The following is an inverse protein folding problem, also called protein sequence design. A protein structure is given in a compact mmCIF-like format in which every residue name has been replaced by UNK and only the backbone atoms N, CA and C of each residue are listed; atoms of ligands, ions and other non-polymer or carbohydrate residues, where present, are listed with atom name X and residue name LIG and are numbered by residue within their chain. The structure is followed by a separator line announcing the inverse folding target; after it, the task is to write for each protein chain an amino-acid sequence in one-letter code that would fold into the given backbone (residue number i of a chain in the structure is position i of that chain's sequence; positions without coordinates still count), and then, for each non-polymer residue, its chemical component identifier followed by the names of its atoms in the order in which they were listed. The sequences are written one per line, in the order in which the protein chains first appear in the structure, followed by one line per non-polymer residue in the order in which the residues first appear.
data_IF_455178796383
#
_entry.id   IF_455178796383
#
_cell.length_a   1.000
_cell.length_b   1.000
_cell.length_c   1.000
_cell.angle_alpha   90.00
_cell.angle_beta   90.00
_cell.angle_gamma   90.00
#
_symmetry.space_group_name_H-M   'P 1'
#
loop_
_entity.id
_entity.type
_entity.pdbx_description
1 polymer ?
#
# COMPACT_ATOMS: atom_id res chain seq x y z
N UNK A 1 3.66 -1.38 -17.74
CA UNK A 1 3.58 -0.30 -16.66
C UNK A 1 4.43 -0.09 -15.75
N UNK A 2 5.21 0.73 -15.26
CA UNK A 2 5.97 0.89 -13.85
C UNK A 2 5.76 0.13 -13.07
N UNK A 3 6.58 -0.14 -11.81
CA UNK A 3 6.26 -1.14 -10.66
C UNK A 3 5.59 -0.10 -9.88
N UNK A 4 5.52 0.96 -9.56
CA UNK A 4 4.85 1.86 -8.41
C UNK A 4 3.68 2.32 -8.81
N UNK A 5 3.09 2.23 -10.35
CA UNK A 5 1.79 2.25 -10.80
C UNK A 5 1.22 0.71 -10.46
N UNK A 6 1.92 -0.67 -10.55
CA UNK A 6 1.49 -2.01 -10.00
C UNK A 6 1.38 -1.71 -8.72
N UNK A 7 1.87 -1.13 -8.12
CA UNK A 7 2.15 -1.31 -6.66
C UNK A 7 1.15 -0.82 -6.13
N UNK A 8 0.45 0.42 -6.66
CA UNK A 8 -0.77 1.51 -6.47
C UNK A 8 -1.96 0.76 -7.14
N UNK A 9 -1.96 0.15 -7.87
CA UNK A 9 -3.04 -0.59 -8.33
C UNK A 9 -3.55 -2.12 -7.27
N UNK A 10 -1.93 -3.06 -7.05
CA UNK A 10 -2.69 -3.98 -5.90
C UNK A 10 -2.89 -3.13 -4.52
N UNK A 11 -2.98 -2.22 -4.60
CA UNK A 11 -3.49 -1.81 -3.11
C UNK A 11 -4.66 -0.90 -3.04
N UNK A 12 -5.09 -0.95 -4.45
CA UNK A 12 -6.06 -0.37 -4.41
C UNK A 12 -7.74 -1.02 -4.24
N UNK A 13 -7.59 -2.24 -3.78
CA UNK A 13 -8.73 -2.91 -3.79
C UNK A 13 -8.72 -3.26 -2.41
N UNK A 14 -9.65 -3.43 -1.70
CA UNK A 14 -9.68 -3.56 -0.43
C UNK A 14 -9.58 -5.35 0.15
N UNK A 15 -9.88 -6.38 -0.89
CA UNK A 15 -9.42 -7.48 -0.44
C UNK A 15 -8.13 -8.21 -0.85
N UNK A 16 -7.25 -6.95 -1.62
CA UNK A 16 -6.10 -7.65 -1.13
C UNK A 16 -5.24 -6.64 -0.66
N UNK A 17 -5.57 -5.57 0.02
CA UNK A 17 -5.12 -5.18 1.51
C UNK A 17 -5.19 -6.64 2.39
N UNK A 18 -6.46 -6.64 2.33
CA UNK A 18 -6.55 -7.96 3.50
C UNK A 18 -5.85 -9.18 3.19
N UNK A 19 -5.87 -9.46 2.21
CA UNK A 19 -4.55 -10.06 1.77
C UNK A 19 -3.43 -10.25 2.22
N UNK A 20 -2.50 -8.94 1.89
CA UNK A 20 -1.30 -8.75 2.62
C UNK A 20 -1.48 -8.62 4.06
N UNK A 21 -2.35 -8.25 4.55
CA UNK A 21 -2.40 -8.38 6.18
C UNK A 21 -2.56 -9.77 6.50
N UNK A 22 -3.03 -10.34 5.79
CA UNK A 22 -2.69 -11.97 6.52
C UNK A 22 -1.42 -12.60 6.36
N UNK A 23 -0.61 -11.98 5.46
CA UNK A 23 0.67 -12.51 4.98
C UNK A 23 2.04 -11.99 5.96
N UNK A 24 1.27 -10.82 6.74
CA UNK A 24 2.23 -10.25 7.86
C UNK A 24 2.83 -11.50 9.58
N UNK A 25 1.89 -12.16 9.22
CA UNK A 25 2.24 -13.06 10.39
C UNK A 25 3.56 -13.81 10.01
N UNK A 26 3.47 -14.63 8.50
CA UNK A 26 4.44 -15.36 7.57
C UNK A 26 3.81 -16.16 6.27
N UNK A 27 4.75 -16.55 5.98
CA UNK A 27 4.28 -17.59 4.67
C UNK A 27 3.04 -18.21 5.58
N UNK A 28 1.85 -18.23 4.36
CA UNK A 28 0.44 -19.01 4.64
C UNK A 28 -0.15 -19.72 3.14
N UNK A 29 -0.62 -20.49 3.81
CA UNK A 29 -0.66 -21.60 2.63
C UNK A 29 -2.37 -20.52 1.94
N UNK A 30 -1.97 -21.10 0.81
CA UNK A 30 -3.49 -20.47 -0.34
C UNK A 30 -4.26 -20.40 0.37
N UNK A 31 -5.04 -22.07 0.37
CA UNK A 31 -6.27 -22.36 0.73
C UNK A 31 -6.55 -21.34 2.01
N UNK A 32 -5.66 -21.33 3.34
CA UNK A 32 -5.94 -20.41 4.35
C UNK A 32 -6.35 -18.58 3.82
N UNK A 33 -5.27 -18.18 2.95
CA UNK A 33 -5.11 -17.42 2.56
C UNK A 33 -6.88 -16.79 1.77
N UNK A 34 -7.21 -17.97 1.27
CA UNK A 34 -8.66 -17.76 0.58
C UNK A 34 -9.52 -17.99 1.59
N UNK A 35 -9.74 -18.51 2.75
CA UNK A 35 -10.98 -19.06 3.48
C UNK A 35 -11.57 -17.73 3.98
N UNK A 36 -10.81 -16.71 4.57
CA UNK A 36 -11.48 -15.86 5.13
C UNK A 36 -13.22 -15.06 3.97
N UNK A 37 -12.31 -15.17 2.83
CA UNK A 37 -13.14 -14.65 2.00
C UNK A 37 -14.68 -15.34 1.13
N UNK A 38 -15.85 -14.54 1.09
CA UNK A 38 -16.73 -14.95 1.13
C UNK A 38 -16.70 -15.41 -1.06
N UNK A 39 -15.91 -15.31 -1.45
CA UNK A 39 -15.79 -15.51 -2.91
C UNK A 39 -15.24 -16.61 -3.64
N UNK A 40 -15.26 -16.88 -4.53
CA UNK A 40 -14.84 -17.96 -5.84
C UNK A 40 -13.39 -17.62 -5.59
N UNK A 41 -12.97 -18.95 -5.65
CA UNK A 41 -11.34 -19.22 -5.82
C UNK A 41 -10.57 -18.21 -6.98
N UNK A 42 -11.46 -18.67 -8.13
CA UNK A 42 -11.27 -17.56 -8.91
C UNK A 42 -10.87 -16.97 -9.19
N UNK A 43 -11.67 -15.64 -8.50
CA UNK A 43 -11.28 -13.75 -7.77
C UNK A 43 -10.30 -14.05 -7.26
N UNK A 44 -9.99 -14.61 -5.95
CA UNK A 44 -8.69 -14.72 -5.54
C UNK A 44 -7.77 -15.05 -5.99
N UNK A 45 -7.70 -15.86 -7.20
CA UNK A 45 -6.34 -16.21 -7.72
C UNK A 45 -6.05 -14.87 -8.77
N UNK A 46 -6.93 -14.16 -9.21
CA UNK A 46 -6.92 -13.23 -10.04
C UNK A 46 -6.55 -11.94 -9.10
N UNK A 47 -6.71 -11.42 -7.78
CA UNK A 47 -6.22 -10.76 -6.56
C UNK A 47 -4.74 -10.93 -6.71
N UNK A 48 -4.50 -12.53 -6.73
CA UNK A 48 -2.73 -12.83 -5.74
C UNK A 48 -2.01 -12.19 -6.94
N UNK A 49 -2.75 -12.16 -8.33
CA UNK A 49 -2.21 -12.23 -9.54
C UNK A 49 -1.24 -10.63 -9.87
N UNK A 50 -2.32 -9.73 -9.34
CA UNK A 50 -2.37 -8.34 -9.35
C UNK A 50 -0.89 -8.11 -8.18
N UNK A 51 -1.30 -8.59 -6.81
CA UNK A 51 0.12 -8.90 -6.22
C UNK A 51 1.17 -8.87 -6.21
N UNK A 52 1.07 -10.49 -7.04
CA UNK A 52 2.58 -11.26 -7.65
C UNK A 52 3.04 -10.21 -8.94
N UNK A 53 2.33 -9.87 -9.30
CA UNK A 53 2.80 -8.49 -10.69
C UNK A 53 3.61 -7.37 -10.35
N UNK A 54 3.08 -7.08 -9.04
CA UNK A 54 3.40 -5.80 -7.91
C UNK A 54 4.60 -6.10 -7.70
N UNK A 55 5.55 -7.74 -6.91
CA UNK A 55 6.21 -7.43 -6.77
C UNK A 55 6.04 -7.87 -4.81
N UNK A 56 4.67 -7.82 -4.57
CA UNK A 56 4.53 -7.85 -3.13
C UNK A 56 4.09 -8.61 -2.13
N UNK A 57 3.77 -10.14 -3.46
CA UNK A 57 3.79 -11.23 -2.62
C UNK A 57 4.84 -12.17 -3.88
N UNK A 58 5.10 -13.28 -2.83
CA UNK A 58 5.97 -14.37 -3.76
C UNK A 58 5.06 -15.54 -3.22
N UNK A 59 5.42 -16.38 -4.19
CA UNK A 59 4.71 -17.44 -4.33
C UNK A 59 5.60 -19.34 -4.28
N UNK A 60 5.50 -19.93 -3.21
CA UNK A 60 6.50 -20.88 -3.61
C UNK A 60 5.52 -22.33 -2.84
N UNK A 61 6.34 -23.21 -3.92
CA UNK A 61 5.43 -24.58 -3.59
C UNK A 61 6.59 -25.36 -2.97
N UNK A 62 5.71 -25.97 -1.45
CA UNK A 62 6.38 -26.82 -0.84
C UNK A 62 5.46 -28.68 -1.00
N UNK A 63 6.14 -29.06 -1.47
CA UNK A 63 5.10 -30.53 -1.82
C UNK A 63 3.65 -30.01 -2.70
N UNK A 64 3.01 -30.34 -2.61
CA UNK A 64 1.87 -30.70 -2.89
C UNK A 64 0.68 -29.33 -2.42
N UNK A 65 1.79 -27.93 -1.44
CA UNK A 65 1.26 -26.89 -1.43
C UNK A 65 1.62 -26.05 -1.78
N UNK A 66 0.93 -24.70 -1.87
CA UNK A 66 1.59 -23.48 -2.37
C UNK A 66 1.32 -22.30 -0.93
N UNK A 67 2.43 -21.79 -0.71
CA UNK A 67 2.58 -20.88 0.35
C UNK A 67 3.08 -19.38 0.00
N UNK A 68 2.32 -18.64 0.27
CA UNK A 68 2.47 -17.24 -0.18
C UNK A 68 3.24 -16.55 0.76
N UNK A 69 4.13 -15.60 0.42
CA UNK A 69 4.85 -14.48 1.34
C UNK A 69 4.55 -13.15 1.21
N UNK A 70 4.67 -12.20 1.82
CA UNK A 70 4.96 -11.18 1.86
C UNK A 70 6.29 -10.23 1.61
N UNK A 71 5.90 -9.55 0.54
CA UNK A 71 7.64 -8.88 0.05
C UNK A 71 7.08 -7.38 -0.21
N UNK A 72 7.52 -6.96 1.35
CA UNK A 72 7.55 -5.56 1.39
C UNK A 72 8.52 -4.53 0.51
N UNK A 73 10.01 -4.91 -0.15
CA UNK A 73 10.18 -4.05 -0.77
C UNK A 73 9.74 -2.70 -2.06
N UNK A 74 8.93 -3.39 -2.80
CA UNK A 74 8.24 -2.32 -3.87
C UNK A 74 7.63 -1.54 -3.10
N UNK A 75 7.42 -1.34 -1.78
CA UNK A 75 6.63 -0.35 -1.46
C UNK A 75 7.46 0.77 -0.61
N UNK A 76 8.62 0.69 -0.94
CA UNK A 76 9.96 1.83 -0.81
C UNK A 76 9.64 2.85 -1.55
N UNK A 77 9.43 2.89 -3.14
CA UNK A 77 9.33 3.62 -3.54
C UNK A 77 7.73 4.66 -3.77
N UNK A 78 6.78 3.70 -3.35
CA UNK A 78 5.70 4.45 -3.01
C UNK A 78 6.00 5.25 -1.76
N UNK A 79 6.47 4.98 -0.92
CA UNK A 79 6.50 5.41 0.10
C UNK A 79 7.41 6.55 0.27
N UNK A 80 8.48 6.53 -0.52
CA UNK A 80 9.32 7.34 -0.61
C UNK A 80 8.67 8.79 -1.31
N UNK A 81 7.65 8.04 -2.37
CA UNK A 81 7.05 9.21 -2.89
C UNK A 81 5.81 10.39 -2.07
N UNK A 82 5.51 9.33 -1.29
CA UNK A 82 4.18 9.35 -0.79
C UNK A 82 4.99 10.87 0.64
N UNK A 83 5.92 10.06 1.34
CA UNK A 83 6.66 11.11 2.25
C UNK A 83 6.93 12.31 1.67
N UNK A 84 7.09 12.57 0.15
CA UNK A 84 7.93 13.70 -0.67
C UNK A 84 6.53 14.68 -0.67
N UNK A 85 5.14 13.96 -1.45
CA UNK A 85 4.23 14.50 -1.32
C UNK A 85 3.73 15.57 0.19
N UNK A 86 3.95 14.50 1.33
CA UNK A 86 3.28 14.86 2.67
C UNK A 86 4.38 16.10 2.90
N UNK A 87 5.68 16.03 3.42
CA UNK A 87 6.67 17.03 3.38
C UNK A 87 6.01 18.25 2.36
N UNK A 88 6.04 18.45 1.44
CA UNK A 88 5.82 19.71 0.44
C UNK A 88 4.15 19.78 1.30
N UNK A 89 3.74 19.41 1.46
CA UNK A 89 2.05 19.71 1.81
C UNK A 89 2.54 20.73 2.97
N UNK A 90 2.91 19.89 4.17
CA UNK A 90 3.35 20.60 5.38
C UNK A 90 4.19 21.51 5.03
N UNK A 91 4.78 21.66 4.45
CA UNK A 91 5.72 23.34 4.54
C UNK A 91 4.90 24.27 3.93
N UNK A 92 3.96 24.12 2.95
CA UNK A 92 2.69 24.88 2.45
C UNK A 92 1.97 25.29 2.96
N UNK A 93 1.25 24.17 4.33
CA UNK A 93 0.77 24.77 5.31
C UNK A 93 1.54 25.73 6.24
N UNK A 94 2.42 25.30 6.87
CA UNK A 94 3.50 26.17 7.38
C UNK A 94 4.01 27.70 6.63
N UNK A 95 3.83 27.52 5.97
CA UNK A 95 3.81 29.29 5.24
C UNK A 95 3.04 29.89 4.93
N UNK A 96 1.72 29.19 5.02
CA UNK A 96 0.19 29.84 5.01
C UNK A 96 -0.21 29.93 6.04
N UNK A 97 -0.18 29.36 7.62
CA UNK A 97 0.14 29.50 8.49
C UNK A 97 0.92 30.92 9.26
N UNK A 98 1.92 30.99 8.35
CA UNK A 98 2.92 32.13 9.01
C UNK A 98 2.89 33.47 8.44
N UNK A 99 2.05 33.41 7.06
CA UNK A 99 1.27 34.29 6.31
C UNK A 99 0.37 34.97 6.85
N UNK A 100 -0.42 33.97 7.06
CA UNK A 100 -2.21 34.65 8.37
C UNK A 100 -1.75 35.36 9.82
N UNK A 101 -0.29 34.65 10.24
CA UNK A 101 -0.40 35.76 11.29
C UNK A 101 0.25 36.52 11.08
N UNK A 102 1.27 37.14 9.89
CA UNK A 102 2.04 37.90 9.81
C UNK A 102 0.63 38.94 9.06
N UNK A 103 -0.18 38.86 8.65
CA UNK A 103 -1.35 39.75 8.29
C UNK A 103 -1.95 39.88 9.85
N UNK A 104 -2.48 38.97 10.13
CA UNK A 104 -3.15 39.39 12.11
C UNK A 104 -2.24 40.43 12.74
N UNK A 105 -1.09 40.13 12.89
CA UNK A 105 0.00 41.49 13.91
C UNK A 105 0.01 42.57 12.91
N UNK A 106 0.03 42.58 11.85
CA UNK A 106 -0.32 44.19 11.18
C UNK A 106 -1.73 44.63 11.49
N UNK A 107 -2.98 43.77 11.16
CA UNK A 107 -4.58 44.64 12.50
C UNK A 107 -3.97 44.88 13.27
N UNK A 108 -3.06 44.14 14.15
CA UNK A 108 -2.98 44.65 15.46
C UNK A 108 -2.34 45.58 15.66
N UNK A 109 -1.39 46.22 15.11
CA UNK A 109 -0.52 46.86 15.07
C UNK A 109 -0.11 47.96 14.08
N UNK A 110 -1.23 48.66 13.70
CA UNK A 110 -1.58 49.26 13.05
C UNK A 110 -0.31 50.95 13.06
#
# INVERSE_FOLDING_TARGET
MDQMTDVLTALSHPTRRAIIEQLLTGPTRFLDVAKPFNTALNAITKHLKILERAGLIEREKKGREVFLSFRGEPLKEVTDWVNGLEEFWNTKLDTFEQHFRDIKQKEENP
#
